data_IF_020713320793
#
_entry.id   IF_020713320793
#
_cell.length_a   1.000
_cell.length_b   1.000
_cell.length_c   1.000
_cell.angle_alpha   90.00
_cell.angle_beta   90.00
_cell.angle_gamma   90.00
#
_symmetry.space_group_name_H-M   'P 1'
#
loop_
_entity.id
_entity.type
_entity.pdbx_description
1 polymer ?
#
# COMPACT_ATOMS: atom_id res chain seq x y z
N UNK A 1 8.44 30.07 24.42
CA UNK A 1 6.85 29.41 23.44
C UNK A 1 7.32 28.38 22.27
N UNK A 2 7.06 27.15 22.14
CA UNK A 2 6.91 26.51 20.78
C UNK A 2 5.78 26.70 20.36
N UNK A 3 6.38 27.29 18.94
CA UNK A 3 5.10 27.79 17.62
C UNK A 3 4.85 26.12 17.48
N UNK A 4 4.07 25.80 17.95
CA UNK A 4 3.27 24.17 17.91
C UNK A 4 2.14 24.12 16.45
N UNK A 5 3.03 24.46 15.68
CA UNK A 5 2.27 25.05 13.82
C UNK A 5 1.56 23.09 14.09
N UNK A 6 0.68 23.23 14.05
CA UNK A 6 -0.12 21.59 13.28
C UNK A 6 0.45 21.25 12.01
N UNK A 7 1.30 20.02 12.28
CA UNK A 7 1.26 19.40 10.78
C UNK A 7 0.16 19.66 10.29
N UNK A 8 -0.16 19.82 9.02
CA UNK A 8 -1.07 19.55 8.51
C UNK A 8 -0.80 18.53 6.91
N UNK A 9 -2.14 17.70 6.55
CA UNK A 9 -2.22 16.99 5.36
C UNK A 9 -1.49 17.32 4.03
N UNK A 10 -0.73 16.71 3.59
CA UNK A 10 -0.19 17.26 2.59
C UNK A 10 -0.12 16.48 1.01
N UNK A 11 -0.47 16.92 0.52
CA UNK A 11 -0.60 16.19 -1.02
C UNK A 11 0.23 16.40 -1.80
N UNK A 12 1.32 15.67 -2.74
CA UNK A 12 2.16 16.02 -3.45
C UNK A 12 1.95 14.99 -4.55
N UNK A 13 1.66 15.66 -5.43
CA UNK A 13 1.54 15.49 -7.31
C UNK A 13 3.05 14.96 -7.09
N UNK A 14 3.54 13.36 -7.48
CA UNK A 14 4.91 13.13 -7.86
C UNK A 14 5.10 13.22 -9.63
N UNK A 15 4.68 13.09 -10.42
CA UNK A 15 4.41 13.74 -11.49
C UNK A 15 5.23 14.92 -11.91
N UNK A 16 5.09 16.17 -11.09
CA UNK A 16 5.27 17.37 -11.33
C UNK A 16 5.84 18.07 -10.53
N UNK A 17 6.03 17.45 -9.05
CA UNK A 17 6.35 17.84 -8.18
C UNK A 17 5.71 19.14 -7.52
N UNK A 18 4.34 19.23 -7.60
CA UNK A 18 3.50 20.56 -7.29
C UNK A 18 3.04 19.33 -5.76
N UNK A 19 2.91 20.59 -4.75
CA UNK A 19 2.71 20.17 -3.43
C UNK A 19 1.64 21.15 -2.81
N UNK A 20 1.05 21.00 -2.22
CA UNK A 20 -0.44 21.34 -1.54
C UNK A 20 -0.67 20.79 0.26
N UNK A 21 -1.26 21.52 0.87
CA UNK A 21 -1.56 21.41 2.01
C UNK A 21 -3.02 21.63 1.92
N UNK A 22 -3.87 20.82 3.42
CA UNK A 22 -5.13 20.74 3.19
C UNK A 22 -5.64 22.10 4.49
N UNK A 23 -6.60 22.92 3.88
CA UNK A 23 -6.97 23.92 4.64
C UNK A 23 -7.56 23.47 6.29
N UNK A 24 -7.89 22.26 6.40
CA UNK A 24 -8.39 21.89 7.30
C UNK A 24 -7.91 20.65 7.69
N UNK A 25 -6.72 19.56 8.79
CA UNK A 25 -7.14 18.25 8.90
C UNK A 25 -8.56 17.85 8.76
N UNK A 26 -8.26 16.55 8.34
CA UNK A 26 -9.26 15.76 8.46
C UNK A 26 -9.57 15.02 9.96
N UNK A 27 -10.90 15.18 10.46
CA UNK A 27 -11.01 14.53 11.76
C UNK A 27 -10.75 13.25 11.86
N UNK A 28 -11.09 12.84 10.61
CA UNK A 28 -11.15 11.21 10.66
C UNK A 28 -10.59 10.81 9.57
N UNK A 29 -10.12 9.76 9.31
CA UNK A 29 -9.86 8.94 8.08
C UNK A 29 -9.42 7.51 8.29
N UNK A 30 -10.04 6.62 6.85
CA UNK A 30 -10.42 4.93 7.14
C UNK A 30 -9.43 4.91 6.17
N UNK A 31 -8.69 3.74 6.47
CA UNK A 31 -8.25 2.51 5.77
C UNK A 31 -8.65 1.48 5.22
N UNK A 32 -9.06 0.92 4.26
CA UNK A 32 -9.27 -0.18 3.84
C UNK A 32 -8.86 -1.12 3.40
N UNK A 33 -8.48 -2.30 3.86
CA UNK A 33 -7.70 -3.41 3.38
C UNK A 33 -8.50 -5.02 3.10
N UNK A 34 -8.86 -5.48 1.87
CA UNK A 34 -9.56 -6.28 1.55
C UNK A 34 -8.86 -7.50 0.59
N UNK A 35 -9.15 -8.78 0.80
CA UNK A 35 -8.77 -9.97 0.34
C UNK A 35 -9.99 -10.42 -0.46
N UNK A 36 -9.75 -10.75 -1.58
CA UNK A 36 -10.52 -11.84 -2.64
C UNK A 36 -10.22 -13.48 -2.46
N UNK A 37 -11.47 -13.82 -2.10
CA UNK A 37 -11.46 -15.21 -1.58
C UNK A 37 -12.68 -15.69 -2.74
N UNK A 38 -12.53 -17.14 -3.25
CA UNK A 38 -12.87 -17.81 -4.34
C UNK A 38 -13.87 -18.85 -3.74
N UNK A 39 -15.19 -18.96 -3.67
CA UNK A 39 -15.56 -20.43 -3.40
C UNK A 39 -15.60 -21.11 -4.66
N UNK A 40 -14.96 -22.49 -4.40
CA UNK A 40 -14.72 -23.86 -5.48
C UNK A 40 -15.23 -24.85 -5.30
N UNK A 41 -16.06 -24.96 -5.95
CA UNK A 41 -17.28 -26.12 -5.55
C UNK A 41 -17.04 -27.60 -6.34
N UNK A 42 -16.16 -28.39 -5.45
CA UNK A 42 -15.14 -29.23 -5.53
C UNK A 42 -15.77 -30.88 -5.59
N UNK A 43 -15.77 -31.47 -6.53
CA UNK A 43 -16.59 -32.50 -7.14
C UNK A 43 -16.72 -33.66 -5.73
N UNK A 44 -16.70 -33.84 -4.50
CA UNK A 44 -16.70 -34.55 -3.35
C UNK A 44 -16.45 -34.19 -2.20
N UNK A 45 -16.08 -32.85 -2.06
CA UNK A 45 -15.64 -32.59 -0.81
C UNK A 45 -15.88 -31.32 -0.06
N UNK A 46 -16.92 -30.95 -0.38
CA UNK A 46 -17.48 -29.58 0.14
C UNK A 46 -16.83 -28.39 -0.57
N UNK A 47 -17.22 -27.05 -0.49
CA UNK A 47 -16.72 -25.61 -1.23
C UNK A 47 -15.31 -25.36 -0.34
N UNK A 48 -14.77 -25.21 -1.36
CA UNK A 48 -13.12 -24.66 -0.94
C UNK A 48 -12.72 -23.46 -1.32
N UNK A 49 -12.80 -22.73 0.15
CA UNK A 49 -12.28 -21.53 -0.17
C UNK A 49 -11.11 -21.24 -1.03
N UNK A 50 -11.13 -20.68 -2.22
CA UNK A 50 -9.32 -20.15 -2.77
C UNK A 50 -9.10 -18.42 -2.61
N UNK A 51 -7.75 -18.78 -2.63
CA UNK A 51 -7.31 -16.84 -2.42
C UNK A 51 -7.19 -16.85 -3.69
N UNK A 52 -8.16 -15.54 -4.42
CA UNK A 52 -7.74 -14.55 -5.90
C UNK A 52 -6.87 -13.64 -6.22
N UNK A 53 -6.30 -13.25 -4.61
CA UNK A 53 -5.52 -12.31 -4.63
C UNK A 53 -6.09 -10.91 -3.60
N UNK A 54 -4.83 -10.11 -3.11
CA UNK A 54 -5.35 -8.87 -2.17
C UNK A 54 -6.00 -7.76 -3.45
N UNK A 55 -6.69 -7.47 -2.62
CA UNK A 55 -7.04 -5.69 -3.69
C UNK A 55 -6.54 -4.69 -2.64
N UNK A 56 -6.11 -3.47 -3.97
CA UNK A 56 -5.45 -2.59 -3.02
C UNK A 56 -6.09 -1.69 -1.81
N UNK A 57 -5.58 -1.08 -0.99
CA UNK A 57 -5.68 -0.66 -0.33
C UNK A 57 -6.59 0.89 -0.66
N UNK A 58 -7.31 1.08 0.31
CA UNK A 58 -8.04 2.64 -0.63
C UNK A 58 -8.07 3.19 0.76
N UNK A 59 -7.89 4.50 0.83
CA UNK A 59 -8.04 5.78 1.94
C UNK A 59 -8.81 6.42 1.99
N UNK A 60 -9.78 6.68 2.56
CA UNK A 60 -11.15 7.25 2.50
C UNK A 60 -11.17 8.61 3.88
N UNK A 61 -11.42 10.08 3.52
CA UNK A 61 -11.33 11.08 4.76
C UNK A 61 -12.19 11.89 4.16
N UNK A 62 -13.30 12.82 4.82
CA UNK A 62 -13.58 14.32 4.89
C UNK A 62 -12.64 14.86 5.43
N UNK A 63 -12.77 16.13 3.84
CA UNK A 63 -11.43 17.02 4.17
C UNK A 63 -13.22 18.83 3.90
N UNK A 64 -12.72 19.38 5.32
CA UNK A 64 -13.43 20.80 5.02
C UNK A 64 -12.44 21.60 4.85
N UNK A 65 -13.64 22.55 3.94
CA UNK A 65 -12.86 23.87 3.71
C UNK A 65 -13.96 24.76 3.82
N UNK A 66 -13.38 26.52 4.76
CA UNK A 66 -14.19 27.38 4.79
C UNK A 66 -12.38 28.76 4.52
N UNK A 67 -13.72 29.68 3.79
CA UNK A 67 -12.77 30.46 3.28
C UNK A 67 -13.59 32.00 3.52
N UNK A 68 -14.92 31.41 4.36
CA UNK A 68 -16.04 32.60 4.92
C UNK A 68 -14.85 34.30 5.26
N UNK A 69 -13.92 33.83 6.39
CA UNK A 69 -13.20 34.95 7.08
C UNK A 69 -12.24 35.76 6.05
N UNK A 70 -11.74 34.73 5.09
CA UNK A 70 -10.54 35.28 3.89
C UNK A 70 -11.67 35.55 2.80
N UNK A 71 -12.65 36.07 2.87
CA UNK A 71 -13.88 36.98 1.48
C UNK A 71 -13.53 35.83 0.49
N UNK A 72 -12.85 34.84 0.14
CA UNK A 72 -12.33 33.82 -0.87
C UNK A 72 -13.18 32.88 -1.74
N UNK A 73 -13.32 32.59 -2.66
CA UNK A 73 -13.62 31.20 -3.30
C UNK A 73 -13.39 30.22 -2.82
N UNK A 74 -14.18 29.14 -2.14
CA UNK A 74 -12.98 27.61 -1.90
C UNK A 74 -12.81 27.16 -3.12
N UNK A 75 -13.93 26.79 -3.90
CA UNK A 75 -13.07 26.36 -5.31
C UNK A 75 -12.01 26.84 -5.78
N UNK A 76 -11.57 27.67 -5.51
CA UNK A 76 -9.45 27.76 -5.76
C UNK A 76 -8.75 26.79 -4.99
N UNK A 77 -8.99 26.02 -3.87
CA UNK A 77 -8.76 24.91 -2.85
C UNK A 77 -9.03 24.09 -3.41
N UNK A 78 -10.22 23.72 -3.53
CA UNK A 78 -10.51 22.48 -4.01
C UNK A 78 -11.00 21.85 -5.68
N UNK A 79 -10.93 23.12 -5.90
CA UNK A 79 -9.73 22.61 -7.40
C UNK A 79 -8.79 22.34 -7.62
N UNK A 80 -7.51 22.21 -6.98
CA UNK A 80 -6.53 21.25 -7.30
C UNK A 80 -6.82 19.90 -6.71
N UNK A 81 -7.73 19.56 -5.65
CA UNK A 81 -8.44 18.02 -5.67
C UNK A 81 -8.94 17.69 -7.29
N UNK A 82 -9.60 18.67 -7.39
CA UNK A 82 -10.18 18.04 -9.12
C UNK A 82 -8.94 17.78 -10.21
N UNK A 83 -7.99 18.58 -10.13
CA UNK A 83 -7.02 18.24 -11.09
C UNK A 83 -6.49 17.28 -10.99
N UNK A 84 -6.15 16.61 -9.95
CA UNK A 84 -6.16 14.87 -9.80
C UNK A 84 -6.66 14.12 -10.45
N UNK A 85 -8.21 13.90 -10.48
CA UNK A 85 -8.57 13.35 -11.64
C UNK A 85 -8.63 13.60 -13.39
N UNK A 86 -7.90 14.83 -13.58
CA UNK A 86 -7.98 15.12 -14.88
C UNK A 86 -6.64 13.75 -15.19
N UNK A 87 -6.38 13.71 -16.89
CA UNK A 87 -5.81 12.81 -17.69
C UNK A 87 -4.89 14.06 -17.94
N UNK A 88 -4.17 14.01 -17.59
CA UNK A 88 -2.73 14.63 -18.28
C UNK A 88 -2.03 14.44 -19.17
N UNK A 89 -1.85 15.16 -20.54
CA UNK A 89 -1.52 14.13 -22.05
C UNK A 89 0.08 14.48 -21.99
N UNK A 90 0.78 14.78 -21.11
CA UNK A 90 2.47 15.29 -21.09
C UNK A 90 3.57 14.67 -20.18
N UNK A 91 2.58 13.43 -20.07
CA UNK A 91 3.64 12.30 -19.26
C UNK A 91 4.10 11.66 -20.28
N UNK A 92 5.06 11.68 -21.00
CA UNK A 92 6.26 10.60 -21.86
C UNK A 92 5.16 9.48 -22.07
N UNK A 93 6.02 8.14 -21.96
CA UNK A 93 5.87 6.76 -22.23
C UNK A 93 4.82 6.43 -21.38
N UNK A 94 4.38 6.85 -20.05
CA UNK A 94 3.61 5.86 -19.10
C UNK A 94 2.39 6.07 -19.44
N UNK A 95 1.49 6.25 -20.62
CA UNK A 95 0.30 6.25 -21.18
C UNK A 95 -0.51 7.35 -20.22
N UNK A 96 -2.10 7.38 -20.56
CA UNK A 96 -2.41 8.92 -20.46
C UNK A 96 -3.39 8.27 -18.92
N UNK A 97 -2.90 8.38 -17.65
CA UNK A 97 -3.55 8.44 -16.93
C UNK A 97 -3.82 9.57 -15.26
N UNK A 98 -4.39 9.68 -14.68
CA UNK A 98 -4.55 10.37 -13.56
C UNK A 98 -3.13 10.67 -12.58
N UNK A 99 -2.97 11.89 -12.02
CA UNK A 99 -1.80 11.77 -11.24
C UNK A 99 -1.47 11.01 -10.36
N UNK A 100 -0.22 10.55 -10.03
CA UNK A 100 -0.11 9.79 -9.02
C UNK A 100 0.26 10.34 -7.68
N UNK A 101 0.10 10.47 -6.52
CA UNK A 101 0.43 11.57 -5.39
C UNK A 101 0.49 11.03 -4.47
N UNK A 102 1.51 11.40 -3.38
CA UNK A 102 2.00 10.73 -2.43
C UNK A 102 1.36 12.09 -0.89
N UNK A 103 0.25 11.09 0.03
CA UNK A 103 -0.17 11.98 0.67
C UNK A 103 1.03 11.62 2.23
N UNK A 104 1.14 12.79 2.74
CA UNK A 104 1.88 12.43 4.28
C UNK A 104 1.37 13.34 5.15
N UNK A 105 1.04 12.79 6.31
CA UNK A 105 0.75 13.39 7.68
C UNK A 105 1.56 12.68 9.03
N UNK A 106 1.59 13.95 9.63
CA UNK A 106 2.34 13.68 10.63
C UNK A 106 4.13 12.88 10.27
N UNK A 107 4.83 12.62 11.71
CA UNK A 107 6.07 11.63 11.39
C UNK A 107 5.69 10.37 11.14
N UNK A 108 6.44 10.22 10.35
CA UNK A 108 6.32 8.26 9.67
C UNK A 108 7.09 7.03 10.72
N UNK A 109 6.28 7.01 11.51
CA UNK A 109 6.80 6.09 12.35
C UNK A 109 6.59 4.86 12.33
N UNK A 110 5.57 4.28 11.33
CA UNK A 110 5.56 3.38 11.37
C UNK A 110 5.42 2.68 9.83
N UNK A 111 5.28 1.35 9.02
CA UNK A 111 4.84 0.92 7.91
C UNK A 111 3.60 0.98 7.20
N UNK A 112 2.99 1.42 8.76
CA UNK A 112 1.09 1.73 8.38
C UNK A 112 0.65 2.87 8.12
N UNK A 113 -0.04 3.69 7.05
CA UNK A 113 -0.52 4.59 7.26
C UNK A 113 0.31 5.92 6.23
N UNK A 114 0.71 7.11 6.79
CA UNK A 114 1.46 7.62 5.74
C UNK A 114 3.08 7.60 5.89
N UNK A 115 4.06 7.95 4.74
CA UNK A 115 3.26 8.65 3.77
C UNK A 115 2.26 7.53 2.68
N UNK A 116 1.59 7.64 1.90
CA UNK A 116 0.61 6.81 1.50
C UNK A 116 0.54 7.32 -0.38
N UNK A 117 1.66 6.39 -0.83
CA UNK A 117 1.35 6.40 -2.44
C UNK A 117 -0.17 5.97 -3.32
N UNK A 118 -0.62 7.11 -3.93
CA UNK A 118 -2.06 6.65 -4.46
C UNK A 118 -2.34 7.48 -5.53
N UNK A 119 -3.65 7.29 -5.98
CA UNK A 119 -4.07 7.88 -7.08
C UNK A 119 -5.68 8.49 -6.41
N UNK A 120 -6.07 9.86 -6.84
CA UNK A 120 -7.72 9.67 -6.76
C UNK A 120 -8.37 9.05 -7.14
N UNK A 121 -9.37 8.24 -6.70
CA UNK A 121 -10.53 7.32 -7.04
C UNK A 121 -12.23 8.21 -7.62
N UNK A 122 -12.46 8.87 -6.20
CA UNK A 122 -13.34 9.57 -6.33
C UNK A 122 -13.35 11.06 -5.54
N UNK A 123 -14.09 11.59 -5.93
CA UNK A 123 -14.23 13.29 -5.30
C UNK A 123 -15.39 13.25 -5.52
N UNK A 124 -16.11 14.01 -3.54
CA UNK A 124 -17.24 14.70 -3.99
C UNK A 124 -17.18 15.87 -3.61
N UNK A 125 -17.90 17.17 -4.00
CA UNK A 125 -17.92 18.28 -3.15
C UNK A 125 -19.26 18.56 -2.50
N UNK A 126 -19.12 19.55 -1.83
CA UNK A 126 -20.70 19.84 -1.46
C UNK A 126 -20.46 20.96 -0.74
N UNK A 127 -20.78 21.96 -1.54
CA UNK A 127 -20.77 23.85 -1.02
C UNK A 127 -21.77 23.73 -0.01
N UNK A 128 -21.47 24.70 0.53
CA UNK A 128 -22.47 24.81 2.45
C UNK A 128 -22.94 26.23 2.52
N UNK A 129 -22.13 26.64 2.21
CA UNK A 129 -22.08 28.75 2.41
C UNK A 129 -21.41 29.57 0.95
N UNK A 130 -22.63 30.27 1.30
CA UNK A 130 -22.47 30.94 -0.11
C UNK A 130 -22.41 32.41 0.29
N UNK A 131 -21.56 33.36 -0.79
CA UNK A 131 -21.93 35.15 0.05
C UNK A 131 -23.14 35.56 -0.87
N UNK A 132 -23.41 36.35 -0.32
CA UNK A 132 -24.72 37.39 -1.01
C UNK A 132 -24.86 37.21 -3.07
N UNK A 133 -23.28 37.46 -3.27
CA UNK A 133 -23.31 37.27 -4.53
C UNK A 133 -23.27 35.99 -5.54
N UNK A 134 -23.52 34.77 -4.34
CA UNK A 134 -23.14 33.39 -5.09
C UNK A 134 -22.26 32.63 -5.06
N UNK A 135 -21.11 33.30 -4.64
CA UNK A 135 -20.12 32.69 -4.11
C UNK A 135 -19.79 31.84 -3.00
N UNK A 136 -19.57 30.38 -3.55
CA UNK A 136 -19.24 29.46 -2.63
C UNK A 136 -17.77 29.73 -1.56
N UNK A 137 -17.73 29.95 -0.04
CA UNK A 137 -16.89 29.91 0.99
C UNK A 137 -16.68 28.72 1.83
N UNK A 138 -17.89 28.18 1.72
CA UNK A 138 -17.50 26.57 2.19
C UNK A 138 -17.74 25.29 1.82
N UNK A 139 -17.35 24.57 1.72
CA UNK A 139 -17.13 23.00 1.13
C UNK A 139 -16.95 21.96 2.02
N UNK A 140 -17.31 20.59 1.74
CA UNK A 140 -17.27 19.83 2.39
C UNK A 140 -17.15 18.29 1.44
N UNK A 141 -15.67 18.26 1.40
CA UNK A 141 -14.65 17.38 0.21
C UNK A 141 -14.94 15.59 0.69
N UNK A 142 -15.62 15.41 -0.08
CA UNK A 142 -15.32 13.34 0.42
C UNK A 142 -14.05 13.21 -0.54
N UNK A 143 -12.85 12.69 -0.11
CA UNK A 143 -12.13 11.96 -0.81
C UNK A 143 -11.79 10.39 -0.89
N UNK A 144 -11.65 9.90 -1.74
CA UNK A 144 -11.71 8.37 -1.47
C UNK A 144 -10.13 8.08 -2.26
N UNK A 145 -9.34 7.76 -1.78
CA UNK A 145 -7.82 7.74 -2.68
C UNK A 145 -7.88 6.09 -2.64
N UNK A 146 -6.96 5.46 -3.85
CA UNK A 146 -6.26 3.84 -4.08
C UNK A 146 -4.79 4.02 -3.84
N UNK A 147 -4.71 2.56 -3.44
CA UNK A 147 -2.90 3.05 -3.24
C UNK A 147 -2.63 2.67 -4.66
N UNK A 148 -0.95 2.86 -4.88
CA UNK A 148 -0.98 3.27 -6.51
C UNK A 148 0.48 2.40 -5.94
N UNK A 149 1.28 1.36 -6.86
CA UNK A 149 2.62 0.76 -6.98
C UNK A 149 2.43 0.79 -8.30
N UNK A 150 3.77 0.98 -8.54
CA UNK A 150 4.42 0.82 -10.02
C UNK A 150 4.47 -0.91 -10.14
N UNK A 151 4.38 -1.48 -11.45
CA UNK A 151 4.93 -2.55 -11.72
C UNK A 151 5.89 -3.51 -11.26
N UNK A 152 7.23 -2.79 -11.44
CA UNK A 152 8.67 -2.64 -10.70
C UNK A 152 8.51 -2.71 -9.22
N UNK A 153 8.25 -1.76 -8.84
CA UNK A 153 7.93 -2.33 -6.89
C UNK A 153 7.35 -3.42 -6.79
N UNK A 154 6.25 -3.73 -7.46
CA UNK A 154 5.43 -5.26 -7.02
C UNK A 154 6.55 -6.02 -7.10
N UNK A 155 6.80 -5.87 -8.14
CA UNK A 155 8.20 -7.11 -8.40
C UNK A 155 9.33 -7.22 -7.58
N UNK A 156 9.07 -5.92 -6.48
CA UNK A 156 10.33 -5.73 -5.72
C UNK A 156 9.87 -6.14 -4.27
N UNK A 157 8.39 -6.04 -4.17
CA UNK A 157 7.99 -6.36 -2.78
C UNK A 157 7.84 -8.21 -2.57
N UNK A 158 8.63 -8.35 -1.84
CA UNK A 158 8.16 -9.84 -1.39
C UNK A 158 7.11 -10.10 -1.30
N UNK A 159 6.20 -11.42 -2.21
CA UNK A 159 5.11 -12.20 -1.71
C UNK A 159 4.55 -11.92 -0.57
N UNK A 160 3.70 -11.03 -0.31
CA UNK A 160 2.73 -11.16 0.46
C UNK A 160 2.86 -12.34 1.37
N UNK A 161 3.62 -13.17 1.74
CA UNK A 161 4.02 -14.45 2.29
C UNK A 161 2.53 -14.10 3.39
N UNK A 162 1.18 -14.81 2.87
CA UNK A 162 0.66 -15.41 4.10
C UNK A 162 1.82 -16.08 5.07
N UNK A 163 2.11 -14.89 5.91
CA UNK A 163 3.60 -15.79 7.20
C UNK A 163 3.35 -16.83 7.67
N UNK A 164 4.11 -17.55 6.85
CA UNK A 164 4.53 -18.91 7.27
C UNK A 164 5.98 -18.21 8.01
N UNK A 165 6.27 -18.13 9.37
CA UNK A 165 7.38 -17.53 9.65
C UNK A 165 8.28 -18.60 8.39
N UNK A 166 9.70 -18.20 8.17
CA UNK A 166 10.76 -18.66 7.79
C UNK A 166 11.04 -19.90 9.00
N UNK A 167 11.04 -21.12 8.85
CA UNK A 167 11.51 -21.99 9.46
C UNK A 167 13.07 -22.44 9.85
N UNK A 168 13.23 -22.51 11.30
CA UNK A 168 14.64 -22.55 11.01
C UNK A 168 14.61 -24.13 11.61
N UNK A 169 15.84 -24.71 10.73
CA UNK A 169 15.32 -26.27 10.87
C UNK A 169 17.05 -26.46 11.48
N UNK A 170 17.05 -27.10 12.82
CA UNK A 170 18.38 -27.49 13.40
C UNK A 170 19.03 -28.86 12.46
N UNK A 171 20.02 -28.85 11.98
CA UNK A 171 21.05 -30.24 11.73
C UNK A 171 21.35 -30.99 12.41
N UNK A 172 20.82 -32.38 12.68
CA UNK A 172 21.34 -33.38 13.71
C UNK A 172 22.18 -34.19 13.12
N UNK A 173 22.93 -35.32 13.94
CA UNK A 173 23.70 -35.72 13.34
C UNK A 173 23.25 -37.09 12.28
N UNK A 174 24.06 -36.80 11.52
CA UNK A 174 23.25 -37.81 9.91
C UNK A 174 22.48 -36.87 9.09
N UNK A 175 21.71 -36.09 9.61
CA UNK A 175 21.27 -35.06 8.51
C UNK A 175 21.92 -34.98 7.02
N UNK A 176 21.38 -35.34 5.67
CA UNK A 176 21.48 -34.12 4.65
C UNK A 176 20.54 -33.21 3.98
N UNK A 177 21.01 -32.41 3.13
CA UNK A 177 19.97 -31.35 2.90
C UNK A 177 19.42 -32.31 2.25
N UNK A 178 19.21 -33.26 1.26
CA UNK A 178 18.16 -34.08 0.47
C UNK A 178 17.09 -34.58 1.53
N UNK A 179 17.82 -35.15 2.88
CA UNK A 179 16.75 -35.65 3.47
C UNK A 179 15.81 -34.55 4.35
N UNK A 180 16.67 -33.26 4.30
CA UNK A 180 15.76 -32.00 5.10
C UNK A 180 15.21 -31.34 4.41
N UNK A 181 14.98 -31.32 2.97
CA UNK A 181 13.90 -31.14 1.96
C UNK A 181 12.79 -32.20 1.77
N UNK A 182 13.54 -33.53 1.81
CA UNK A 182 12.18 -34.29 1.84
C UNK A 182 11.51 -33.89 3.13
N UNK A 183 11.91 -34.47 4.38
CA UNK A 183 11.23 -33.60 5.16
C UNK A 183 10.20 -32.61 5.56
N UNK A 184 10.90 -31.46 5.27
CA UNK A 184 10.09 -30.11 5.41
C UNK A 184 9.38 -30.01 4.23
N UNK A 185 9.42 -30.52 2.34
CA UNK A 185 8.49 -30.16 1.24
C UNK A 185 8.43 -31.10 0.71
N UNK A 186 8.32 -32.64 1.05
CA UNK A 186 8.26 -33.94 0.81
C UNK A 186 8.64 -34.18 -0.53
N UNK A 187 9.57 -33.70 -0.95
CA UNK A 187 10.82 -33.46 -2.03
C UNK A 187 12.76 -33.22 -1.63
N UNK A 188 13.06 -34.39 -1.79
CA UNK A 188 14.86 -34.50 -1.93
C UNK A 188 15.26 -33.75 -2.72
N UNK A 189 14.57 -33.66 -4.01
CA UNK A 189 14.95 -33.00 -5.35
C UNK A 189 15.51 -31.47 -5.16
N UNK A 190 14.40 -30.81 -3.88
CA UNK A 190 14.83 -29.30 -3.78
C UNK A 190 15.87 -29.11 -2.72
N UNK A 191 16.77 -29.94 -2.06
CA UNK A 191 17.99 -29.50 -1.93
C UNK A 191 18.75 -28.42 -1.62
N UNK A 192 18.97 -27.52 -3.56
CA UNK A 192 19.45 -26.19 -3.72
C UNK A 192 18.62 -25.48 -3.10
N UNK A 193 17.50 -25.14 -2.79
CA UNK A 193 16.79 -23.88 -2.13
C UNK A 193 16.93 -24.05 -0.93
N UNK A 194 17.53 -24.97 -0.08
CA UNK A 194 18.11 -24.97 1.32
C UNK A 194 19.13 -24.74 1.30
N UNK A 195 20.00 -24.73 0.15
CA UNK A 195 21.59 -24.45 -0.14
C UNK A 195 21.94 -23.06 -0.49
N UNK A 196 21.31 -22.51 -1.41
CA UNK A 196 21.45 -21.32 -1.79
C UNK A 196 21.19 -20.35 -0.61
N UNK A 197 20.35 -19.89 0.29
CA UNK A 197 20.08 -19.13 0.95
C UNK A 197 20.81 -19.04 2.27
N UNK A 198 21.15 -20.53 2.97
CA UNK A 198 22.24 -20.92 4.06
C UNK A 198 23.51 -21.07 3.24
N UNK A 199 24.39 -20.28 2.07
CA UNK A 199 25.73 -19.71 1.84
C UNK A 199 26.06 -21.66 1.97
N UNK A 200 25.61 -22.58 1.78
CA UNK A 200 26.30 -23.89 1.82
C UNK A 200 26.49 -24.28 0.38
N UNK A 201 28.19 -24.54 -0.07
CA UNK A 201 28.94 -24.30 -0.97
C UNK A 201 28.89 -25.74 -0.98
N UNK A 202 29.06 -26.61 0.06
CA UNK A 202 29.55 -27.83 0.14
C UNK A 202 28.68 -28.83 0.18
N UNK A 203 27.09 -29.31 -0.07
CA UNK A 203 26.27 -30.18 0.30
C UNK A 203 26.07 -31.25 1.40
N UNK A 204 27.51 -32.07 0.79
CA UNK A 204 28.07 -33.09 1.94
C UNK A 204 28.28 -32.83 3.19
N UNK A 205 28.75 -31.97 3.14
CA UNK A 205 29.35 -31.07 4.91
C UNK A 205 28.38 -30.51 5.40
N UNK A 206 27.26 -31.01 6.48
CA UNK A 206 26.63 -30.22 7.43
C UNK A 206 27.16 -30.60 8.72
N UNK A 207 27.39 -29.48 9.51
CA UNK A 207 27.76 -29.61 11.19
C UNK A 207 26.35 -29.92 11.72
N UNK A 208 26.05 -30.86 12.55
CA UNK A 208 25.49 -30.84 14.05
C UNK A 208 25.11 -29.50 14.67
N UNK A 209 24.04 -29.40 14.91
CA UNK A 209 23.38 -28.11 16.13
C UNK A 209 23.78 -26.98 14.86
N UNK A 210 23.71 -26.68 13.64
CA UNK A 210 23.79 -25.55 12.24
C UNK A 210 22.45 -25.73 12.40
N UNK A 211 22.10 -24.17 12.24
CA UNK A 211 20.45 -23.09 12.08
C UNK A 211 20.62 -23.14 10.58
N UNK A 212 19.57 -23.65 9.84
CA UNK A 212 19.17 -23.50 8.79
C UNK A 212 18.09 -23.02 8.53
N UNK A 213 17.83 -21.69 7.49
CA UNK A 213 17.25 -21.06 7.01
C UNK A 213 16.39 -21.99 5.59
N UNK A 214 14.85 -22.16 6.36
CA UNK A 214 13.68 -23.15 5.31
C UNK A 214 13.29 -22.10 4.71
N UNK A 215 13.20 -21.80 3.14
CA UNK A 215 12.64 -20.64 2.54
C UNK A 215 11.09 -21.54 2.53
N UNK A 216 10.00 -20.61 2.19
CA UNK A 216 8.87 -21.06 1.69
C UNK A 216 8.90 -21.17 0.00
N UNK A 217 8.36 -22.32 -0.04
CA UNK A 217 8.43 -22.69 -1.43
C UNK A 217 7.12 -22.97 -2.01
N UNK A 218 6.50 -22.39 -3.16
CA UNK A 218 5.59 -22.16 -3.88
C UNK A 218 5.19 -23.53 -4.41
#
# INVERSE_FOLDING_TARGET
>A
MADSSLNKLTIKNTDNNDEFEVLFNPTEYTFEDSSKWQEQTGNRRGPELQYTGGERKRLSMELFYDTYEDDEDVRLYTGKLQELLVVTTDRGNNGKRPPVVELSWGEAQSNVGFPFKCVLESLKQQFTLFTSDGMPVRAKVSVSFKEYELPKEEQQREPRRGSFPAQTYTVREGDTLSGIAAAVWKDSSKWRLLAEPNEISNPRILQPGQSLIVPAIE
#
